data_IF_035283250473
#
_entry.id   IF_035283250473
#
_cell.length_a   1.000
_cell.length_b   1.000
_cell.length_c   1.000
_cell.angle_alpha   90.00
_cell.angle_beta   90.00
_cell.angle_gamma   90.00
#
_symmetry.space_group_name_H-M   'P 1'
#
loop_
_entity.id
_entity.type
_entity.pdbx_description
1 polymer ?
#
# COMPACT_ATOMS: atom_id res chain seq x y z
N UNK A 1 24.62 -5.10 -11.53
CA UNK A 1 25.16 -3.84 -12.23
C UNK A 1 24.05 -2.77 -11.25
N UNK A 2 23.18 -2.44 -12.05
CA UNK A 2 22.06 -1.32 -11.19
C UNK A 2 22.34 -1.34 -9.68
N UNK A 3 21.72 -1.99 -8.55
CA UNK A 3 21.78 -2.21 -7.29
C UNK A 3 23.74 -2.15 -6.92
N UNK A 4 24.47 -2.86 -7.76
CA UNK A 4 26.06 -3.01 -7.15
C UNK A 4 26.44 -1.39 -7.59
N UNK A 5 26.17 -0.60 -8.57
CA UNK A 5 26.26 0.63 -8.88
C UNK A 5 25.62 1.65 -8.22
N UNK A 6 24.96 1.39 -7.53
CA UNK A 6 23.24 2.52 -6.89
C UNK A 6 24.23 3.37 -6.18
N UNK A 7 25.55 3.69 -6.11
CA UNK A 7 25.78 5.12 -5.08
C UNK A 7 26.28 5.85 -6.09
N UNK A 8 26.68 5.77 -7.82
CA UNK A 8 26.85 6.40 -8.15
C UNK A 8 25.69 7.15 -9.00
N UNK A 9 24.64 6.71 -8.88
CA UNK A 9 23.42 7.74 -9.06
C UNK A 9 23.08 8.68 -8.16
N UNK A 10 22.49 10.03 -8.77
CA UNK A 10 22.42 11.02 -7.97
C UNK A 10 21.05 10.23 -7.13
N UNK A 11 20.66 10.43 -5.86
CA UNK A 11 19.24 10.38 -5.37
C UNK A 11 18.03 11.10 -5.73
N UNK A 12 17.93 11.99 -6.42
CA UNK A 12 17.00 12.80 -7.03
C UNK A 12 17.52 13.14 -8.25
N UNK A 13 16.95 13.24 -9.47
CA UNK A 13 16.93 13.35 -10.58
C UNK A 13 16.73 14.95 -10.90
N UNK A 14 17.93 16.13 -11.62
CA UNK A 14 17.63 16.95 -11.88
C UNK A 14 16.70 17.50 -13.08
N UNK A 15 15.59 16.86 -12.91
CA UNK A 15 14.30 17.00 -14.03
C UNK A 15 13.21 18.04 -13.63
N UNK A 16 12.79 18.79 -14.37
CA UNK A 16 11.52 19.15 -14.52
C UNK A 16 10.26 18.72 -14.88
N UNK A 17 8.70 18.57 -14.85
CA UNK A 17 7.66 17.99 -15.23
C UNK A 17 7.54 18.25 -16.62
N UNK A 18 7.59 17.40 -17.19
CA UNK A 18 7.52 17.06 -18.76
C UNK A 18 9.44 17.21 -19.90
N UNK A 19 10.27 17.33 -18.79
CA UNK A 19 11.09 17.11 -19.54
C UNK A 19 11.43 15.76 -19.86
N UNK A 20 11.57 14.27 -18.93
CA UNK A 20 11.32 13.29 -19.71
C UNK A 20 10.12 12.58 -21.00
N UNK A 21 9.20 13.37 -20.69
CA UNK A 21 7.73 13.45 -21.60
C UNK A 21 8.75 13.78 -23.17
N UNK A 22 9.56 15.08 -23.40
CA UNK A 22 10.17 15.63 -24.68
C UNK A 22 10.92 14.26 -25.15
N UNK A 23 11.44 13.48 -24.31
CA UNK A 23 12.27 12.66 -24.62
C UNK A 23 11.94 11.58 -25.35
N UNK A 24 10.70 10.94 -24.96
CA UNK A 24 9.67 10.19 -26.09
C UNK A 24 9.01 10.36 -26.64
N UNK A 25 9.06 9.62 -27.88
CA UNK A 25 8.01 9.50 -29.12
C UNK A 25 6.80 10.38 -28.83
N UNK A 26 6.41 11.25 -29.53
CA UNK A 26 5.12 11.74 -29.71
C UNK A 26 3.82 10.49 -30.09
N UNK A 27 4.42 9.96 -31.30
CA UNK A 27 3.00 8.68 -31.36
C UNK A 27 3.51 7.52 -31.17
N UNK A 28 3.01 6.26 -31.21
CA UNK A 28 3.21 5.21 -30.89
C UNK A 28 3.88 5.09 -32.34
N UNK A 29 5.14 4.20 -32.03
CA UNK A 29 5.89 3.24 -33.05
C UNK A 29 4.91 2.70 -33.96
N UNK A 30 4.98 2.42 -35.03
CA UNK A 30 4.58 2.34 -36.52
C UNK A 30 4.64 0.46 -35.99
N UNK A 31 5.18 0.09 -35.84
CA UNK A 31 6.05 -1.53 -36.00
C UNK A 31 6.89 -1.91 -34.51
N UNK A 32 7.07 -3.04 -34.05
CA UNK A 32 8.13 -3.21 -33.12
C UNK A 32 9.48 -3.01 -32.46
N UNK A 33 10.19 -2.85 -31.68
CA UNK A 33 11.37 -2.18 -32.01
C UNK A 33 11.77 -3.51 -31.15
N UNK A 34 13.29 -3.56 -31.27
CA UNK A 34 14.45 -4.59 -30.35
C UNK A 34 14.51 -4.28 -29.04
N UNK A 35 14.12 -5.98 -28.46
CA UNK A 35 14.81 -5.62 -26.79
C UNK A 35 16.24 -4.51 -26.98
N UNK A 36 16.70 -4.84 -27.72
CA UNK A 36 18.27 -3.63 -27.23
C UNK A 36 18.25 -2.16 -27.68
N UNK A 37 17.15 -2.31 -28.42
CA UNK A 37 16.96 -0.36 -28.62
C UNK A 37 15.77 -0.39 -27.36
N UNK A 38 14.81 -0.77 -27.10
CA UNK A 38 14.46 -0.63 -25.96
C UNK A 38 15.32 -0.52 -24.84
N UNK A 39 15.91 -1.41 -24.27
CA UNK A 39 16.65 -1.35 -23.21
C UNK A 39 17.44 -0.50 -23.38
N UNK A 40 18.26 -0.34 -24.44
CA UNK A 40 18.83 1.38 -24.57
C UNK A 40 18.30 2.73 -24.02
N UNK A 41 17.18 2.73 -24.42
CA UNK A 41 15.83 3.65 -24.35
C UNK A 41 15.91 3.93 -22.47
N UNK A 42 15.91 2.91 -21.96
CA UNK A 42 15.22 2.58 -20.19
C UNK A 42 16.34 3.12 -19.64
N UNK A 43 17.94 2.71 -20.37
CA UNK A 43 19.47 3.19 -19.48
C UNK A 43 19.49 4.66 -19.94
N UNK A 44 19.01 4.73 -21.26
CA UNK A 44 19.44 6.46 -21.44
C UNK A 44 18.27 7.58 -20.96
N UNK A 45 17.19 7.22 -20.83
CA UNK A 45 16.07 7.92 -20.90
C UNK A 45 15.46 7.53 -19.35
N UNK A 46 15.16 6.69 -18.58
CA UNK A 46 14.00 6.00 -17.68
C UNK A 46 15.39 6.52 -16.39
N UNK A 47 15.96 5.74 -16.33
CA UNK A 47 17.08 5.65 -15.75
C UNK A 47 17.83 6.89 -14.90
N UNK A 48 18.22 7.80 -15.84
CA UNK A 48 18.63 9.14 -14.95
C UNK A 48 17.24 10.02 -14.86
N UNK A 49 15.93 9.75 -15.19
CA UNK A 49 15.11 10.19 -14.61
C UNK A 49 14.26 9.79 -12.93
N UNK A 50 14.78 8.93 -12.84
CA UNK A 50 14.22 7.92 -11.41
C UNK A 50 14.70 8.63 -10.27
N UNK A 51 14.06 8.91 -9.53
CA UNK A 51 14.12 9.02 -7.69
C UNK A 51 14.83 7.51 -7.18
N UNK A 52 16.70 7.20 -6.78
CA UNK A 52 16.92 5.98 -6.31
C UNK A 52 16.35 5.91 -5.00
N UNK A 53 15.21 5.20 -4.66
CA UNK A 53 14.44 5.32 -3.18
C UNK A 53 15.44 4.09 -2.91
N UNK A 54 16.36 3.16 -3.78
CA UNK A 54 17.45 2.58 -2.53
C UNK A 54 18.72 3.27 -2.65
N UNK A 55 19.09 4.14 -2.88
CA UNK A 55 19.84 4.54 -2.82
C UNK A 55 20.54 5.13 -1.02
N UNK A 56 21.86 4.65 -0.64
CA UNK A 56 22.29 4.55 0.44
C UNK A 56 21.49 5.94 1.37
N UNK A 57 21.96 6.85 0.78
CA UNK A 57 21.63 8.79 1.03
C UNK A 57 20.28 8.98 1.09
N UNK A 58 19.07 7.95 0.39
CA UNK A 58 17.73 8.10 0.40
C UNK A 58 17.32 8.29 1.54
N UNK A 59 16.79 9.17 2.38
CA UNK A 59 16.56 9.20 3.58
C UNK A 59 14.69 10.02 3.91
N UNK A 60 14.18 10.05 3.00
CA UNK A 60 13.08 10.40 2.53
C UNK A 60 11.90 9.25 2.70
N UNK A 61 10.95 9.28 3.41
CA UNK A 61 9.39 8.07 3.50
C UNK A 61 10.33 6.82 4.19
N UNK A 62 9.98 6.29 3.68
CA UNK A 62 10.05 4.05 4.50
C UNK A 62 10.98 3.70 3.25
N UNK A 63 11.67 3.71 2.44
CA UNK A 63 12.10 2.71 1.19
C UNK A 63 12.17 1.29 1.99
N UNK A 64 11.77 0.36 0.72
CA UNK A 64 12.17 -1.10 1.46
C UNK A 64 13.05 -1.69 0.30
N UNK A 65 14.90 -2.20 0.50
CA UNK A 65 15.36 -2.93 0.19
C UNK A 65 14.86 -3.91 -1.21
N UNK A 66 15.14 -4.16 -2.62
CA UNK A 66 15.08 -5.49 -3.03
C UNK A 66 16.38 -6.40 -2.69
N UNK A 67 15.67 -7.89 -2.08
CA UNK A 67 16.82 -8.66 -2.57
C UNK A 67 16.54 -9.59 -3.42
N UNK A 68 17.82 -10.12 -4.07
CA UNK A 68 17.68 -10.93 -4.72
C UNK A 68 16.52 -12.27 -5.31
N UNK A 69 16.37 -13.14 -3.81
CA UNK A 69 14.81 -14.17 -4.16
C UNK A 69 13.71 -13.13 -4.28
N UNK A 70 13.34 -11.85 -3.81
CA UNK A 70 12.02 -11.16 -4.04
C UNK A 70 12.16 -10.88 -6.02
N UNK A 71 13.50 -10.54 -6.25
CA UNK A 71 13.12 -9.90 -7.47
C UNK A 71 13.09 -11.29 -8.94
N UNK A 72 13.95 -11.95 -8.37
CA UNK A 72 13.55 -13.73 -9.05
C UNK A 72 12.03 -14.04 -9.06
N UNK A 73 11.52 -13.91 -7.78
CA UNK A 73 10.18 -14.72 -7.57
C UNK A 73 9.12 -13.77 -8.01
N UNK A 74 9.24 -12.25 -8.34
CA UNK A 74 8.64 -11.62 -9.32
C UNK A 74 8.72 -11.46 -10.70
N UNK A 75 9.96 -12.06 -11.31
CA UNK A 75 10.25 -12.42 -12.77
C UNK A 75 9.02 -13.75 -13.00
N UNK A 76 9.43 -14.82 -12.22
CA UNK A 76 8.50 -15.87 -11.96
C UNK A 76 6.75 -15.79 -11.85
N UNK A 77 6.59 -14.87 -10.99
CA UNK A 77 4.95 -14.31 -11.15
C UNK A 77 4.63 -13.70 -12.14
N UNK A 78 5.41 -13.08 -12.93
CA UNK A 78 4.87 -12.18 -14.09
C UNK A 78 4.99 -13.56 -15.06
N UNK A 79 6.09 -14.43 -15.39
CA UNK A 79 6.41 -15.70 -15.96
C UNK A 79 4.61 -16.21 -16.14
N UNK A 80 4.76 -16.85 -15.34
CA UNK A 80 3.34 -17.75 -15.20
C UNK A 80 1.77 -16.50 -15.21
N UNK A 81 1.97 -15.55 -14.95
CA UNK A 81 0.74 -14.94 -15.40
C UNK A 81 -0.33 -15.30 -14.06
N UNK A 82 -0.05 -15.78 -13.30
CA UNK A 82 -0.44 -16.10 -12.42
C UNK A 82 -2.11 -14.89 -11.90
N UNK A 83 -3.24 -15.78 -11.94
CA UNK A 83 -4.64 -14.85 -11.36
C UNK A 83 -5.24 -15.61 -10.50
N UNK A 84 -4.91 -14.50 -9.18
CA UNK A 84 -5.35 -15.35 -7.57
C UNK A 84 -6.18 -14.20 -6.99
N UNK A 85 -7.76 -14.64 -8.24
CA UNK A 85 -8.63 -13.79 -7.54
C UNK A 85 -9.70 -14.62 -6.66
N UNK A 86 -9.39 -16.09 -7.14
CA UNK A 86 -10.03 -17.13 -6.43
C UNK A 86 -8.99 -18.02 -6.69
N UNK A 87 -9.60 -19.18 -5.82
CA UNK A 87 -8.71 -20.47 -5.30
C UNK A 87 -8.57 -21.39 -6.97
N UNK A 88 -9.53 -21.33 -7.12
CA UNK A 88 -9.90 -22.02 -9.54
C UNK A 88 -8.82 -21.45 -10.02
N UNK A 89 -8.89 -20.71 -9.54
CA UNK A 89 -7.75 -19.78 -11.04
C UNK A 89 -6.42 -19.86 -10.81
N UNK A 90 -5.90 -19.99 -9.36
CA UNK A 90 -5.14 -20.23 -8.95
C UNK A 90 -4.50 -20.89 -7.60
N UNK A 91 -4.74 -21.88 -7.54
CA UNK A 91 -4.56 -22.97 -6.31
C UNK A 91 -3.71 -23.03 -5.43
N UNK A 92 -2.51 -23.21 -6.23
CA UNK A 92 -0.82 -22.80 -5.10
C UNK A 92 -0.48 -21.68 -4.77
N UNK A 93 -0.98 -20.59 -5.54
CA UNK A 93 -1.23 -19.11 -4.78
C UNK A 93 -1.83 -19.01 -4.15
N UNK A 94 -3.00 -19.57 -3.59
CA UNK A 94 -3.88 -18.96 -2.94
C UNK A 94 -3.77 -19.55 -1.45
N UNK A 95 -2.99 -21.04 -1.23
CA UNK A 95 -2.82 -21.54 -0.66
C UNK A 95 -1.16 -21.46 0.32
N UNK A 96 -0.34 -20.67 -0.90
CA UNK A 96 0.62 -20.33 -0.18
C UNK A 96 0.72 -19.04 0.52
N UNK A 97 -0.63 -18.58 -0.23
CA UNK A 97 -0.43 -16.73 0.52
C UNK A 97 -1.37 -17.28 2.20
N UNK A 98 -2.03 -17.84 2.06
CA UNK A 98 -2.82 -18.73 2.93
C UNK A 98 -1.97 -19.21 4.30
N UNK A 99 -0.64 -20.00 4.19
CA UNK A 99 -0.11 -20.37 5.02
C UNK A 99 1.07 -19.03 5.14
N UNK A 100 1.37 -18.16 4.06
CA UNK A 100 2.41 -17.48 4.63
C UNK A 100 1.54 -16.39 6.21
N UNK A 101 -0.08 -16.41 5.87
CA UNK A 101 -0.32 -15.25 6.58
C UNK A 101 -0.62 -15.84 8.18
N UNK A 102 -0.53 -17.41 8.42
CA UNK A 102 -0.35 -18.08 9.06
C UNK A 102 1.30 -18.30 10.11
N UNK A 103 2.36 -18.16 9.12
CA UNK A 103 3.20 -17.84 9.41
C UNK A 103 3.28 -16.50 10.34
N UNK A 104 2.86 -15.33 9.57
CA UNK A 104 2.95 -14.00 10.23
C UNK A 104 2.13 -14.09 11.12
N UNK A 105 1.15 -14.85 11.94
CA UNK A 105 0.07 -14.58 12.64
C UNK A 105 0.80 -14.88 14.04
N UNK A 106 1.84 -16.58 13.43
CA UNK A 106 2.60 -16.79 15.02
C UNK A 106 3.82 -16.01 15.05
N UNK A 107 4.28 -15.35 14.19
CA UNK A 107 6.14 -14.40 14.21
C UNK A 107 5.17 -13.35 15.08
N UNK A 108 3.87 -12.88 14.86
CA UNK A 108 3.21 -11.87 15.44
C UNK A 108 2.90 -12.18 17.34
N UNK A 109 2.53 -13.42 17.36
CA UNK A 109 2.20 -13.64 18.55
C UNK A 109 0.76 -13.16 18.37
N UNK A 110 0.14 -13.79 17.48
CA UNK A 110 -1.48 -13.53 17.52
C UNK A 110 -2.76 -14.91 18.06
N UNK A 111 -3.35 -14.44 18.46
CA UNK A 111 -4.53 -15.77 18.46
C UNK A 111 -4.60 -16.62 17.34
N UNK A 112 -5.15 -17.96 17.32
CA UNK A 112 -5.50 -19.12 16.20
C UNK A 112 -6.47 -18.65 15.26
N UNK A 113 -7.28 -17.79 15.89
CA UNK A 113 -8.88 -17.09 15.15
C UNK A 113 -8.54 -16.17 14.26
N UNK A 114 -7.05 -15.28 14.24
CA UNK A 114 -6.61 -14.28 13.77
C UNK A 114 -6.46 -15.08 12.14
N UNK A 115 -7.24 -14.35 11.10
CA UNK A 115 -6.67 -14.50 9.42
C UNK A 115 -6.09 -13.54 8.65
N UNK A 116 -5.64 -13.66 8.47
CA UNK A 116 -5.12 -12.14 7.06
C UNK A 116 -5.50 -12.39 5.69
N UNK A 117 -5.06 -11.61 4.74
CA UNK A 117 -4.99 -11.15 3.52
C UNK A 117 -4.03 -10.18 2.83
N UNK A 118 -3.02 -10.58 1.82
CA UNK A 118 -2.23 -9.55 1.66
C UNK A 118 -2.87 -8.69 0.33
N UNK A 119 -3.12 -7.53 0.98
CA UNK A 119 -3.78 -6.24 -0.34
C UNK A 119 -2.32 -5.54 -0.74
N UNK A 120 -3.10 -4.88 -2.25
CA UNK A 120 -1.77 -4.21 -2.98
C UNK A 120 -0.92 -3.19 -2.11
N UNK A 121 -1.03 -2.88 -1.36
CA UNK A 121 -0.73 -1.32 -0.55
C UNK A 121 -1.33 -1.31 0.45
N UNK A 122 -1.09 -0.79 1.63
CA UNK A 122 -1.32 -0.58 3.06
C UNK A 122 -2.69 0.91 3.24
N UNK A 123 -2.52 1.23 1.65
CA UNK A 123 -3.93 2.50 1.78
C UNK A 123 -4.63 1.58 1.28
N UNK A 124 -5.03 -0.05 0.84
CA UNK A 124 -5.84 -0.56 0.43
C UNK A 124 -6.39 -1.50 1.36
N UNK A 125 -5.74 -1.74 2.32
CA UNK A 125 -5.27 -2.54 3.92
C UNK A 125 -6.14 -2.10 4.62
N UNK A 126 -5.74 -0.32 4.95
CA UNK A 126 -6.63 0.01 5.60
C UNK A 126 -8.16 0.47 5.31
N UNK A 127 -8.66 0.72 3.87
CA UNK A 127 -10.22 0.65 3.48
C UNK A 127 -10.69 -0.98 3.79
N UNK A 128 -10.61 -1.65 3.77
CA UNK A 128 -10.60 -2.95 3.43
C UNK A 128 -11.12 -2.90 5.08
N UNK A 129 -10.20 -3.01 5.98
CA UNK A 129 -10.51 -3.75 7.53
C UNK A 129 -10.87 -2.43 7.81
N UNK A 130 -11.67 -1.21 7.49
CA UNK A 130 -12.31 -0.25 7.79
C UNK A 130 -14.15 -1.02 7.01
N UNK A 131 -14.26 -1.29 5.99
CA UNK A 131 -14.94 -2.20 5.28
C UNK A 131 -15.52 -2.89 6.23
N UNK A 132 -14.59 -3.91 6.68
CA UNK A 132 -14.36 -4.97 7.52
C UNK A 132 -15.53 -4.63 9.04
N UNK A 133 -14.94 -4.17 9.50
CA UNK A 133 -15.58 -3.58 10.76
C UNK A 133 -16.79 -2.98 10.93
N UNK A 134 -17.07 -2.09 9.62
CA UNK A 134 -18.50 -1.57 9.85
C UNK A 134 -19.44 -2.31 9.00
N UNK A 135 -19.00 -3.65 8.48
CA UNK A 135 -19.91 -4.55 7.92
C UNK A 135 -20.04 -5.51 8.78
N UNK A 136 -19.28 -5.57 9.96
CA UNK A 136 -19.00 -6.93 10.69
C UNK A 136 -20.09 -5.87 12.15
N UNK A 137 -19.93 -4.91 12.27
CA UNK A 137 -20.95 -3.87 13.43
C UNK A 137 -21.98 -3.37 13.43
N UNK A 138 -22.38 -3.76 11.48
CA UNK A 138 -24.00 -3.55 11.12
C UNK A 138 -24.60 -5.15 10.70
N UNK A 139 -24.18 -6.13 11.24
CA UNK A 139 -24.11 -7.42 10.36
C UNK A 139 -24.72 -7.12 8.78
N UNK A 140 -23.54 -6.88 8.31
CA UNK A 140 -23.90 -6.84 6.69
C UNK A 140 -25.08 -5.91 6.32
N UNK A 141 -25.80 -4.59 6.97
CA UNK A 141 -26.74 -4.34 6.63
C UNK A 141 -26.84 -2.90 6.15
N UNK A 142 -25.37 -2.31 6.22
CA UNK A 142 -24.78 -0.94 5.14
C UNK A 142 -24.79 -1.95 3.66
N UNK A 143 -24.05 -2.98 3.96
CA UNK A 143 -24.02 -3.63 2.20
C UNK A 143 -25.41 -3.68 1.48
N UNK A 144 -26.60 -4.20 1.88
CA UNK A 144 -27.58 -4.27 1.62
C UNK A 144 -28.45 -2.76 1.89
N UNK A 145 -28.50 -2.09 2.32
CA UNK A 145 -29.31 -0.94 1.99
C UNK A 145 -28.34 0.98 1.92
N UNK A 146 -27.09 0.31 2.10
CA UNK A 146 -26.38 2.18 2.36
C UNK A 146 -26.46 2.42 3.94
N UNK A 147 -26.04 3.73 3.94
CA UNK A 147 -25.96 4.61 5.00
C UNK A 147 -27.03 4.93 5.42
N UNK A 148 -27.92 5.08 6.78
CA UNK A 148 -29.20 6.11 7.23
C UNK A 148 -28.65 6.97 8.14
N UNK A 149 -29.64 7.73 8.47
CA UNK A 149 -29.71 8.62 9.38
C UNK A 149 -29.47 7.89 10.52
N UNK A 150 -29.83 6.90 11.00
CA UNK A 150 -29.92 6.17 12.49
C UNK A 150 -28.12 5.66 12.33
N UNK A 151 -27.35 5.44 11.28
CA UNK A 151 -26.13 4.87 11.72
C UNK A 151 -25.18 5.49 11.83
N UNK A 152 -24.63 5.64 13.53
CA UNK A 152 -23.64 6.45 14.30
C UNK A 152 -22.45 6.05 14.00
N UNK A 153 -21.35 5.95 13.38
CA UNK A 153 -20.01 5.93 13.97
C UNK A 153 -18.68 6.59 14.00
N UNK A 154 -18.02 6.50 14.95
CA UNK A 154 -16.66 7.36 15.44
C UNK A 154 -15.60 6.62 14.74
N UNK A 155 -14.42 6.91 14.38
CA UNK A 155 -13.52 6.01 14.11
C UNK A 155 -11.87 7.10 15.15
N UNK A 156 -11.49 6.27 15.76
CA UNK A 156 -10.54 6.90 16.69
C UNK A 156 -9.39 6.66 15.80
N UNK A 157 -8.67 7.72 15.75
CA UNK A 157 -6.63 7.63 14.91
C UNK A 157 -6.02 8.54 15.97
N UNK A 158 -4.65 8.40 15.84
CA UNK A 158 -4.00 9.15 16.37
C UNK A 158 -3.70 10.36 15.30
N UNK A 159 -3.04 11.56 15.65
CA UNK A 159 -2.78 12.78 15.01
C UNK A 159 -1.66 12.76 13.87
N UNK A 160 -0.77 11.71 14.32
CA UNK A 160 0.36 11.34 13.75
C UNK A 160 0.06 9.93 12.39
N UNK A 161 -1.19 9.27 12.47
CA UNK A 161 -2.21 8.41 11.40
C UNK A 161 -1.62 9.20 10.36
N UNK A 162 -0.89 7.84 8.98
CA UNK A 162 -0.95 8.65 7.95
C UNK A 162 -2.04 8.97 6.97
N UNK A 163 -1.82 9.60 6.43
CA UNK A 163 -3.27 10.02 5.63
C UNK A 163 -4.38 9.18 4.81
N UNK A 164 -3.95 7.95 4.73
CA UNK A 164 -4.67 6.63 3.94
C UNK A 164 -5.93 6.21 4.84
N UNK A 165 -6.07 6.85 6.68
CA UNK A 165 -6.86 6.64 7.50
C UNK A 165 -7.90 7.67 6.79
N UNK A 166 -7.73 8.98 7.19
CA UNK A 166 -8.70 10.21 6.16
C UNK A 166 -9.10 9.53 4.95
N UNK A 167 -8.61 9.30 4.02
CA UNK A 167 -9.09 8.77 2.81
C UNK A 167 -9.92 7.84 3.18
N UNK A 168 -9.64 6.51 3.18
CA UNK A 168 -10.42 5.57 3.74
C UNK A 168 -11.99 5.72 4.84
N UNK A 169 -12.05 6.62 5.26
CA UNK A 169 -13.08 6.97 6.05
C UNK A 169 -13.94 7.61 4.63
N UNK A 170 -13.23 8.58 4.41
CA UNK A 170 -13.80 9.49 3.31
C UNK A 170 -14.65 8.41 2.37
N UNK A 171 -13.64 7.18 1.41
CA UNK A 171 -13.76 6.43 0.68
C UNK A 171 -14.83 5.37 1.08
N UNK A 172 -15.20 5.17 2.32
CA UNK A 172 -16.25 3.57 3.11
C UNK A 172 -17.27 4.29 3.58
N UNK A 173 -17.61 5.79 3.33
CA UNK A 173 -18.79 6.49 3.60
C UNK A 173 -18.95 6.84 4.89
N UNK A 174 -18.22 6.71 6.09
CA UNK A 174 -18.71 7.15 7.10
C UNK A 174 -18.41 8.98 7.08
N UNK A 175 -17.86 9.54 6.74
CA UNK A 175 -17.93 10.89 6.41
C UNK A 175 -16.83 11.55 7.88
N UNK A 176 -15.73 12.25 6.81
CA UNK A 176 -14.33 12.76 7.52
C UNK A 176 -14.55 13.60 9.14
N UNK A 177 -16.24 14.28 9.25
CA UNK A 177 -16.35 14.52 10.87
C UNK A 177 -16.57 13.40 11.35
N UNK A 178 -16.64 12.34 11.16
CA UNK A 178 -16.61 11.10 12.35
C UNK A 178 -15.51 10.57 12.64
N UNK A 179 -13.92 11.09 11.89
CA UNK A 179 -12.81 10.88 12.16
C UNK A 179 -12.72 11.71 13.71
N UNK A 180 -12.01 11.08 14.38
CA UNK A 180 -11.60 11.78 15.81
C UNK A 180 -10.44 11.54 16.01
N UNK A 181 -8.83 12.41 15.95
CA UNK A 181 -7.67 12.61 15.74
C UNK A 181 -7.40 13.06 17.72
N UNK A 182 -7.10 11.79 17.76
CA UNK A 182 -6.43 11.82 19.26
C UNK A 182 -5.14 12.59 19.21
N UNK A 183 -4.77 13.08 20.51
CA UNK A 183 -3.48 13.63 20.37
C UNK A 183 -2.03 12.43 20.96
N UNK A 184 -1.01 13.15 20.84
CA UNK A 184 -0.06 11.93 21.22
C UNK A 184 0.92 12.91 22.05
N UNK A 185 1.32 11.63 22.53
CA UNK A 185 2.70 11.93 23.76
C UNK A 185 3.70 12.85 22.90
N UNK A 186 5.22 13.01 23.62
CA UNK A 186 6.13 13.30 23.38
C UNK A 186 7.06 12.55 22.45
N UNK A 187 6.66 11.08 22.90
CA UNK A 187 7.09 10.06 22.38
C UNK A 187 6.43 9.56 21.05
N UNK A 188 5.27 10.36 20.18
CA UNK A 188 4.77 10.12 19.32
C UNK A 188 3.89 8.96 19.87
N UNK A 189 3.50 8.61 20.31
CA UNK A 189 2.38 7.35 21.36
C UNK A 189 1.04 8.06 21.67
N UNK A 190 -0.04 7.51 21.38
CA UNK A 190 -1.33 7.86 21.60
C UNK A 190 -1.50 7.94 22.92
N UNK A 191 -2.15 9.30 23.27
CA UNK A 191 -2.63 9.64 24.70
C UNK A 191 -3.86 8.70 24.56
N UNK A 192 -3.97 7.30 25.83
CA UNK A 192 -4.83 6.88 26.54
C UNK A 192 -5.69 7.21 27.00
N UNK A 193 -5.36 8.40 27.60
CA UNK A 193 -6.39 9.10 28.87
C UNK A 193 -7.16 10.07 27.49
N UNK A 194 -6.66 10.73 27.05
CA UNK A 194 -7.28 11.64 25.58
C UNK A 194 -8.43 10.84 24.48
N UNK A 195 -8.15 9.42 24.62
CA UNK A 195 -8.59 8.73 23.68
C UNK A 195 -9.82 8.11 24.34
N UNK A 196 -10.08 7.78 25.92
CA UNK A 196 -10.93 7.19 26.86
C UNK A 196 -11.81 8.43 26.55
N UNK A 197 -11.37 9.60 26.87
CA UNK A 197 -12.28 10.75 27.12
C UNK A 197 -12.77 11.19 25.75
N UNK A 198 -12.39 11.13 24.70
CA UNK A 198 -12.89 11.28 23.24
C UNK A 198 -13.84 10.03 23.36
N UNK A 199 -13.94 8.63 23.84
CA UNK A 199 -15.04 7.55 23.84
C UNK A 199 -16.26 8.07 24.46
N UNK A 200 -16.29 8.61 25.72
CA UNK A 200 -16.77 8.87 26.98
C UNK A 200 -17.73 10.02 25.87
N UNK A 201 -17.41 10.88 25.17
CA UNK A 201 -18.04 12.08 25.06
C UNK A 201 -18.76 11.71 23.63
N UNK A 202 -18.92 10.52 23.13
CA UNK A 202 -19.47 10.03 21.72
C UNK A 202 -20.72 9.24 22.54
N UNK A 203 -20.28 8.54 23.73
CA UNK A 203 -21.58 7.61 24.40
C UNK A 203 -22.74 8.25 24.97
#
# INVERSE_FOLDING_TARGET
DYLEGLETYPVKPSIRPGDIKQLLPQEAPPSGESFTEIFSDFQKIIIPGMTHWQHPQFFAYFPTGASEPSILAEMLTATLGAQCMIWQTSPAAEELEERMMEWLREMKGLPSHFTGVIQDSSSSSTLVAMLTAREKKTNFAINARGFSKLDKFRIYTSTQAHSSVDKAVKIAGFGIDNLVKVAVDTDFAMETDALENAIQQDI
#
